data_IF_084150251870
#
_entry.id   IF_084150251870
#
_cell.length_a   1.000
_cell.length_b   1.000
_cell.length_c   1.000
_cell.angle_alpha   90.00
_cell.angle_beta   90.00
_cell.angle_gamma   90.00
#
_symmetry.space_group_name_H-M   'P 1'
#
loop_
_entity.id
_entity.type
_entity.pdbx_description
1 polymer ?
#
# COMPACT_ATOMS: atom_id res chain seq x y z
N UNK A 1 -21.90 13.85 -8.75
CA UNK A 1 -21.44 12.80 -9.30
C UNK A 1 -19.57 11.92 -9.12
N UNK A 2 -18.77 13.41 -8.74
CA UNK A 2 -17.71 12.44 -8.18
C UNK A 2 -17.52 11.98 -7.11
N UNK A 3 -18.08 12.59 -5.74
CA UNK A 3 -17.59 12.37 -4.77
C UNK A 3 -18.55 10.94 -4.33
N UNK A 4 -19.84 10.95 -5.14
CA UNK A 4 -20.45 9.34 -4.84
C UNK A 4 -20.09 8.49 -5.44
N UNK A 5 -18.77 8.07 -6.49
CA UNK A 5 -18.58 7.28 -7.68
C UNK A 5 -17.40 6.78 -6.49
N UNK A 6 -16.82 8.05 -6.20
CA UNK A 6 -15.69 7.37 -5.33
C UNK A 6 -15.50 6.64 -3.78
N UNK A 7 -16.93 7.32 -3.62
CA UNK A 7 -17.47 6.25 -2.12
C UNK A 7 -17.80 4.97 -2.61
N UNK A 8 -18.90 4.83 -3.61
CA UNK A 8 -19.06 3.64 -4.09
C UNK A 8 -17.78 2.56 -4.06
N UNK A 9 -16.93 2.85 -4.37
CA UNK A 9 -15.49 1.58 -5.06
C UNK A 9 -15.05 1.65 -3.63
N UNK A 10 -14.96 2.87 -2.91
CA UNK A 10 -14.41 2.51 -1.62
C UNK A 10 -14.93 1.64 -0.53
N UNK A 11 -16.23 1.82 -0.93
CA UNK A 11 -17.55 0.91 0.25
C UNK A 11 -17.37 -0.49 0.00
N UNK A 12 -16.97 -0.76 -1.55
CA UNK A 12 -17.06 -1.85 -1.93
C UNK A 12 -15.77 -2.44 -1.69
N UNK A 13 -14.44 -1.80 -1.47
CA UNK A 13 -13.49 -2.46 -1.05
C UNK A 13 -13.04 -2.56 0.47
N UNK A 14 -14.26 -1.74 1.35
CA UNK A 14 -14.71 -1.68 2.72
C UNK A 14 -15.03 -3.31 3.04
N UNK A 15 -16.27 -3.54 1.86
CA UNK A 15 -17.02 -4.63 1.99
C UNK A 15 -16.38 -6.03 1.74
N UNK A 16 -15.35 -5.79 1.04
CA UNK A 16 -14.21 -6.78 0.86
C UNK A 16 -13.68 -7.45 1.63
N UNK A 17 -13.01 -6.53 2.62
CA UNK A 17 -12.38 -6.66 3.32
C UNK A 17 -13.05 -7.17 4.35
N UNK A 18 -14.08 -6.52 4.94
CA UNK A 18 -15.51 -7.01 6.10
C UNK A 18 -15.67 -8.28 6.28
N UNK A 19 -15.86 -8.53 4.84
CA UNK A 19 -16.41 -10.03 4.62
C UNK A 19 -15.64 -10.87 4.58
N UNK A 20 -14.30 -10.87 4.24
CA UNK A 20 -12.93 -11.62 4.41
C UNK A 20 -12.50 -11.86 6.27
N UNK A 21 -12.58 -10.64 7.04
CA UNK A 21 -12.34 -10.37 8.38
C UNK A 21 -13.70 -11.50 8.81
N UNK A 22 -15.16 -11.13 8.70
CA UNK A 22 -16.25 -12.42 8.95
C UNK A 22 -16.39 -13.69 8.87
N UNK A 23 -15.38 -14.07 8.02
CA UNK A 23 -15.35 -15.53 6.92
C UNK A 23 -15.22 -16.68 7.94
N UNK A 24 -14.83 -16.40 9.66
CA UNK A 24 -14.69 -17.31 10.94
C UNK A 24 -13.11 -17.55 10.07
N UNK A 25 -12.00 -17.52 9.20
CA UNK A 25 -11.06 -17.79 9.27
C UNK A 25 -9.91 -17.96 10.80
N UNK A 26 -9.17 -18.79 11.27
CA UNK A 26 -8.21 -18.73 12.00
C UNK A 26 -7.03 -17.41 11.60
N UNK A 27 -6.86 -16.77 12.97
CA UNK A 27 -6.18 -15.89 12.39
C UNK A 27 -4.45 -16.41 13.44
N UNK A 28 -3.18 -15.85 12.90
CA UNK A 28 -2.00 -15.89 13.19
C UNK A 28 -1.33 -14.43 13.66
N UNK A 29 -1.13 -14.27 14.87
CA UNK A 29 -0.15 -12.82 14.69
C UNK A 29 1.14 -13.19 13.84
N UNK A 30 1.40 -11.61 14.00
CA UNK A 30 2.61 -11.39 12.82
C UNK A 30 3.73 -11.96 13.61
N UNK A 31 4.06 -12.02 15.17
CA UNK A 31 5.13 -12.63 15.66
C UNK A 31 5.26 -13.94 15.65
N UNK A 32 4.25 -14.49 15.82
CA UNK A 32 4.22 -16.36 15.37
C UNK A 32 4.65 -16.84 14.08
N UNK A 33 3.95 -15.62 13.11
CA UNK A 33 4.45 -15.79 11.56
C UNK A 33 5.88 -15.86 11.27
N UNK A 34 6.38 -14.73 12.14
CA UNK A 34 7.79 -14.35 12.13
C UNK A 34 8.74 -15.66 12.76
N UNK A 35 8.26 -16.14 13.92
CA UNK A 35 8.81 -17.47 14.27
C UNK A 35 8.89 -18.49 13.42
N UNK A 36 7.75 -18.41 12.57
CA UNK A 36 7.98 -20.01 11.88
C UNK A 36 8.97 -19.25 10.76
N UNK A 37 9.09 -18.18 10.38
CA UNK A 37 9.58 -17.95 8.73
C UNK A 37 9.43 -17.34 7.94
N UNK A 38 7.75 -17.11 8.09
CA UNK A 38 6.75 -16.82 6.89
C UNK A 38 6.97 -15.55 6.80
N UNK A 39 7.04 -14.84 8.19
CA UNK A 39 7.18 -13.17 7.45
C UNK A 39 8.55 -12.65 8.58
N UNK A 40 8.64 -11.61 7.58
CA UNK A 40 10.09 -11.09 8.21
C UNK A 40 10.20 -9.61 7.81
N UNK A 41 10.22 -8.63 9.32
CA UNK A 41 10.24 -7.11 9.19
C UNK A 41 11.84 -7.17 9.21
N UNK A 42 12.16 -5.88 8.49
CA UNK A 42 13.08 -4.98 8.73
C UNK A 42 12.74 -3.53 8.46
N UNK A 43 13.76 -2.92 8.24
CA UNK A 43 13.79 -1.23 7.88
C UNK A 43 14.93 -1.15 6.88
N UNK A 44 14.78 0.22 6.32
CA UNK A 44 15.45 0.50 5.26
C UNK A 44 16.44 0.79 5.68
N UNK A 45 17.24 1.63 4.28
CA UNK A 45 18.71 1.60 4.54
C UNK A 45 18.65 3.65 4.38
N UNK A 46 19.62 4.07 5.06
CA UNK A 46 20.24 5.80 5.16
C UNK A 46 20.30 5.77 2.95
N UNK A 47 19.60 6.51 2.52
CA UNK A 47 19.84 6.84 1.42
C UNK A 47 19.60 8.19 0.92
N UNK A 48 20.33 8.65 -0.25
CA UNK A 48 20.31 9.90 -0.79
C UNK A 48 19.00 10.34 -2.07
N UNK A 49 18.43 11.15 -1.54
CA UNK A 49 17.15 11.73 -2.59
C UNK A 49 17.72 12.87 -3.67
N UNK A 50 17.43 12.74 -4.81
CA UNK A 50 17.02 13.82 -5.80
C UNK A 50 15.55 13.62 -6.27
N UNK A 51 15.60 14.89 -7.03
CA UNK A 51 14.92 15.27 -8.35
C UNK A 51 14.51 14.08 -9.15
N UNK A 52 13.57 13.79 -10.13
CA UNK A 52 13.79 12.80 -11.13
C UNK A 52 14.21 13.64 -12.11
N UNK A 53 15.41 12.35 -12.82
CA UNK A 53 16.00 12.99 -14.19
C UNK A 53 16.61 11.63 -14.46
N UNK A 54 17.22 11.72 -15.80
CA UNK A 54 17.97 10.53 -16.39
C UNK A 54 18.80 9.70 -15.51
N UNK A 55 19.66 10.34 -14.74
CA UNK A 55 20.14 9.58 -14.02
C UNK A 55 19.56 9.11 -12.81
N UNK A 56 19.27 9.62 -12.04
CA UNK A 56 18.02 9.58 -10.73
C UNK A 56 16.62 9.24 -11.18
N UNK A 57 16.25 8.12 -11.69
CA UNK A 57 15.16 7.26 -11.71
C UNK A 57 14.01 6.63 -11.12
N UNK A 58 14.92 5.76 -9.87
CA UNK A 58 14.54 4.64 -9.28
C UNK A 58 13.95 5.70 -7.87
N UNK A 59 12.86 5.22 -7.66
CA UNK A 59 11.88 6.06 -6.58
C UNK A 59 12.44 5.51 -5.09
N UNK A 60 12.53 6.29 -4.38
CA UNK A 60 12.75 6.57 -2.93
C UNK A 60 11.93 6.57 -2.24
N UNK A 61 11.04 5.77 -1.29
CA UNK A 61 10.08 5.48 -0.49
C UNK A 61 10.34 5.83 1.30
N UNK A 62 9.63 6.70 2.05
CA UNK A 62 9.51 6.81 3.03
C UNK A 62 8.63 6.92 3.77
N UNK A 63 8.70 7.60 5.61
CA UNK A 63 7.49 7.79 6.34
C UNK A 63 6.67 8.72 5.44
N UNK A 64 6.50 9.60 4.54
CA UNK A 64 5.36 10.34 4.44
C UNK A 64 4.42 9.65 3.68
N UNK A 65 2.80 9.55 4.11
CA UNK A 65 1.45 9.54 4.13
C UNK A 65 1.27 10.18 2.52
N UNK A 66 1.97 11.12 2.27
CA UNK A 66 1.81 11.72 1.08
C UNK A 66 2.29 11.15 -0.01
N UNK A 67 1.93 11.22 -1.41
CA UNK A 67 2.01 10.44 -2.79
C UNK A 67 2.46 9.08 -2.48
N UNK A 68 2.33 8.39 -1.72
CA UNK A 68 2.18 7.10 -1.32
C UNK A 68 3.88 6.83 -0.68
N UNK A 69 3.79 7.71 0.10
CA UNK A 69 5.61 7.49 0.33
C UNK A 69 6.57 8.17 -0.44
N UNK A 70 6.13 8.47 -1.74
CA UNK A 70 7.29 8.67 -2.63
C UNK A 70 8.15 10.36 -2.42
N UNK A 71 9.65 10.37 -1.76
CA UNK A 71 10.09 11.32 -1.19
C UNK A 71 11.22 12.03 -2.70
N UNK A 72 11.30 11.20 -3.55
CA UNK A 72 12.29 11.36 -4.28
C UNK A 72 12.88 10.07 -5.04
N UNK A 73 14.35 10.48 -5.85
CA UNK A 73 14.79 9.01 -7.05
C UNK A 73 16.14 8.68 -6.64
N UNK A 74 16.77 7.68 -6.67
CA UNK A 74 18.19 7.53 -6.62
C UNK A 74 18.92 6.99 -7.87
N UNK A 75 20.06 6.50 -8.45
CA UNK A 75 20.17 6.07 -9.48
C UNK A 75 20.72 4.24 -9.37
N UNK A 76 20.24 4.34 -7.97
CA UNK A 76 20.33 2.58 -7.61
C UNK A 76 19.65 2.35 -7.21
N UNK A 77 19.25 0.98 -7.05
CA UNK A 77 17.36 0.81 -6.11
C UNK A 77 18.00 -0.49 -5.62
N UNK A 78 17.31 -1.16 -4.46
CA UNK A 78 17.37 -2.30 -3.38
C UNK A 78 16.60 -2.96 -4.15
N UNK A 79 15.41 -2.92 -4.41
CA UNK A 79 14.50 -4.08 -4.74
C UNK A 79 14.18 -3.87 -6.03
N UNK A 80 13.50 -5.10 -6.35
CA UNK A 80 13.12 -5.01 -7.70
C UNK A 80 11.93 -6.55 -7.63
N UNK A 81 11.05 -6.51 -6.76
CA UNK A 81 9.91 -7.46 -6.34
C UNK A 81 8.81 -6.75 -5.91
N UNK A 82 7.83 -7.24 -4.99
CA UNK A 82 6.72 -7.05 -4.46
C UNK A 82 7.32 -6.69 -2.93
N UNK A 83 6.65 -5.82 -2.35
CA UNK A 83 6.85 -5.42 -0.91
C UNK A 83 5.66 -4.87 -0.02
N UNK A 84 5.39 -4.90 1.20
CA UNK A 84 4.87 -4.28 1.69
C UNK A 84 5.91 -3.08 2.38
N UNK A 85 5.55 -2.08 2.11
CA UNK A 85 6.60 -1.03 3.32
C UNK A 85 5.22 -0.37 4.55
N UNK A 86 5.64 0.39 5.33
CA UNK A 86 5.16 1.34 6.26
C UNK A 86 5.87 2.28 6.86
N UNK A 87 5.53 2.75 7.06
CA UNK A 87 5.74 4.31 7.89
C UNK A 87 6.09 4.25 9.50
N UNK A 88 7.12 4.10 9.76
CA UNK A 88 7.87 3.86 11.00
C UNK A 88 7.05 5.68 11.84
N UNK A 89 7.55 6.41 11.36
CA UNK A 89 7.67 7.90 11.98
C UNK A 89 6.27 8.64 11.34
N UNK A 90 5.38 8.09 10.64
CA UNK A 90 4.66 9.13 10.11
C UNK A 90 2.97 7.76 9.96
N UNK A 91 3.23 7.53 11.48
CA UNK A 91 1.53 6.23 12.17
C UNK A 91 1.39 5.57 11.61
N UNK A 92 1.94 4.20 10.83
CA UNK A 92 2.30 3.14 10.77
C UNK A 92 1.14 2.58 9.46
N UNK A 93 1.15 3.77 8.54
CA UNK A 93 0.20 3.40 7.35
C UNK A 93 1.22 2.28 6.47
N UNK A 94 0.49 1.34 5.90
CA UNK A 94 1.03 0.17 4.97
C UNK A 94 0.63 0.67 4.09
N UNK A 95 1.81 0.36 2.78
CA UNK A 95 2.06 0.53 1.17
C UNK A 95 1.90 -0.69 0.51
N UNK A 96 1.21 -0.94 -0.33
CA UNK A 96 1.74 -2.22 -1.34
C UNK A 96 2.72 -1.13 -2.31
N UNK A 97 3.71 -2.15 -2.37
CA UNK A 97 4.88 -1.88 -3.77
C UNK A 97 4.71 -3.13 -4.04
N UNK A 98 3.90 -2.81 -5.57
CA UNK A 98 3.90 -3.46 -6.95
C UNK A 98 5.09 -3.91 -7.13
N UNK A 99 5.75 -4.85 -8.12
CA UNK A 99 7.16 -5.54 -8.47
C UNK A 99 7.16 -3.94 -9.64
N UNK A 100 8.56 -3.49 -9.01
CA UNK A 100 9.24 -2.25 -9.55
C UNK A 100 10.88 -2.35 -8.97
N UNK A 101 11.44 -1.47 -9.52
CA UNK A 101 13.04 -1.13 -8.86
C UNK A 101 12.88 0.08 -7.98
N UNK A 102 12.70 -0.03 -7.11
CA UNK A 102 12.75 0.98 -6.18
C UNK A 102 13.41 1.04 -4.65
N UNK A 103 13.85 2.15 -4.22
CA UNK A 103 14.47 1.64 -2.24
C UNK A 103 13.65 2.29 -1.61
N UNK A 104 14.11 2.32 -0.39
CA UNK A 104 13.28 2.33 0.93
C UNK A 104 14.45 2.82 1.96
N UNK A 105 13.73 4.31 2.86
CA UNK A 105 14.48 4.64 3.77
C UNK A 105 14.19 4.49 5.17
N UNK A 106 15.44 4.63 6.02
CA UNK A 106 15.57 3.76 7.36
C UNK A 106 14.66 4.50 8.39
N UNK A 107 13.70 5.45 7.64
CA UNK A 107 12.68 5.85 8.57
C UNK A 107 11.19 5.32 8.00
N UNK A 108 11.29 3.88 7.35
CA UNK A 108 9.93 3.34 6.71
C UNK A 108 10.57 1.63 7.21
N UNK A 109 9.48 1.01 7.17
CA UNK A 109 9.46 -0.73 7.62
C UNK A 109 9.30 -1.36 6.15
N UNK A 110 9.98 -2.51 6.16
CA UNK A 110 9.84 -3.12 4.90
C UNK A 110 9.34 -4.76 5.60
N UNK A 111 8.14 -5.43 4.71
CA UNK A 111 7.74 -6.70 5.54
C UNK A 111 8.20 -7.39 4.28
N UNK A 112 8.58 -8.88 4.15
CA UNK A 112 8.57 -9.96 3.49
C UNK A 112 8.25 -10.97 3.58
N UNK A 113 7.42 -11.63 2.78
CA UNK A 113 6.46 -12.92 3.06
C UNK A 113 7.11 -13.85 2.13
N UNK A 114 6.79 -15.26 3.02
CA UNK A 114 6.75 -16.88 1.98
C UNK A 114 5.30 -16.17 0.91
N UNK A 115 5.62 -16.43 -0.58
CA UNK A 115 4.89 -15.88 -1.45
C UNK A 115 3.80 -17.37 -1.57
N UNK A 116 4.33 -18.97 -1.12
CA UNK A 116 3.83 -19.91 -1.08
C UNK A 116 2.53 -20.00 0.05
N UNK A 117 2.73 -19.18 0.90
CA UNK A 117 1.74 -18.73 1.99
C UNK A 117 1.26 -17.89 1.99
N UNK A 118 1.21 -16.39 1.58
CA UNK A 118 0.51 -14.83 1.21
C UNK A 118 0.92 -14.44 0.13
N UNK A 119 0.11 -13.66 -0.15
CA UNK A 119 -0.08 -12.74 -1.41
C UNK A 119 -0.02 -12.01 -0.67
N UNK A 120 1.29 -10.55 -1.25
CA UNK A 120 1.42 -9.28 -0.75
C UNK A 120 0.43 -8.68 -0.92
N UNK A 121 -0.55 -8.59 -2.11
CA UNK A 121 -1.61 -7.97 -2.62
C UNK A 121 -2.68 -7.87 -1.24
N UNK A 122 -2.79 -9.10 -0.71
CA UNK A 122 -4.04 -9.80 -0.07
C UNK A 122 -3.49 -9.18 2.05
N UNK A 123 -2.45 -9.33 1.92
CA UNK A 123 -1.79 -8.69 3.00
C UNK A 123 -1.87 -7.74 3.60
N UNK A 124 -1.60 -6.32 2.63
CA UNK A 124 -1.77 -4.89 2.54
C UNK A 124 -3.01 -4.89 2.76
N UNK A 125 -4.43 -5.66 1.60
CA UNK A 125 -5.26 -4.94 2.27
C UNK A 125 -5.80 -5.36 3.46
N UNK A 126 -5.33 -6.47 4.47
CA UNK A 126 -5.76 -6.94 5.28
C UNK A 126 -5.05 -6.13 6.49
N UNK A 127 -3.99 -5.63 6.95
CA UNK A 127 -3.03 -4.80 7.99
C UNK A 127 -3.70 -3.38 6.99
N UNK A 128 -4.11 -2.63 5.94
CA UNK A 128 -4.74 -1.60 5.69
C UNK A 128 -5.64 -1.40 6.45
N UNK A 129 -7.13 -2.41 6.29
CA UNK A 129 -8.31 -2.77 7.22
C UNK A 129 -8.05 -2.44 8.45
N UNK A 130 -7.45 -3.22 9.33
CA UNK A 130 -7.25 -3.55 10.75
C UNK A 130 -6.19 -2.13 11.28
N UNK A 131 -5.15 -1.78 10.88
CA UNK A 131 -5.16 -0.34 10.57
C UNK A 131 -5.67 1.05 10.80
N UNK A 132 -6.85 0.58 9.85
CA UNK A 132 -8.05 1.91 9.94
C UNK A 132 -8.93 1.82 10.83
N UNK A 133 -8.62 0.77 12.05
CA UNK A 133 -9.78 0.50 12.97
C UNK A 133 -8.97 0.95 14.46
N UNK A 134 -7.80 0.79 14.04
CA UNK A 134 -7.27 0.99 15.43
C UNK A 134 -7.23 2.78 15.38
N UNK A 135 -6.67 3.44 17.17
CA UNK A 135 -6.47 4.58 17.21
C UNK A 135 -4.57 4.26 17.57
N UNK A 136 -4.14 4.44 16.00
CA UNK A 136 -2.73 4.30 16.79
C UNK A 136 -2.10 5.85 17.09
N UNK A 137 -1.30 6.10 18.10
CA UNK A 137 -0.53 6.74 19.19
C UNK A 137 0.13 7.30 17.82
N UNK A 138 0.52 8.39 17.37
CA UNK A 138 1.38 8.84 16.50
C UNK A 138 2.62 9.20 17.16
N UNK A 139 2.18 9.25 18.53
CA UNK A 139 3.99 9.23 19.30
C UNK A 139 4.59 8.16 19.44
N UNK A 140 3.80 6.91 19.32
CA UNK A 140 4.52 5.72 19.61
C UNK A 140 5.15 5.09 17.79
N UNK A 141 6.58 5.36 17.81
CA UNK A 141 7.02 4.83 16.36
C UNK A 141 6.52 4.14 16.07
N UNK A 142 5.82 3.48 14.78
CA UNK A 142 5.27 1.80 14.22
C UNK A 142 7.14 1.45 14.27
N UNK A 143 7.84 1.12 15.47
CA UNK A 143 8.59 -0.17 14.77
C UNK A 143 7.99 -1.86 14.38
N UNK A 144 9.15 -2.22 13.93
CA UNK A 144 9.14 -3.65 13.36
C UNK A 144 8.63 -4.63 14.60
N UNK A 145 9.00 -4.22 16.02
CA UNK A 145 8.35 -5.10 17.45
C UNK A 145 7.07 -4.63 17.54
N UNK A 146 6.84 -3.27 17.09
CA UNK A 146 5.25 -2.80 17.31
C UNK A 146 4.55 -3.19 16.44
N UNK A 147 4.86 -3.24 15.09
CA UNK A 147 3.90 -3.67 14.34
C UNK A 147 3.80 -5.40 14.49
N UNK A 148 4.89 -6.23 14.71
CA UNK A 148 4.42 -7.31 14.83
C UNK A 148 3.88 -8.05 15.97
N UNK A 149 3.27 -6.84 17.39
CA UNK A 149 2.27 -7.52 18.29
C UNK A 149 0.99 -6.82 18.14
N UNK A 150 1.13 -5.68 17.31
CA UNK A 150 -0.30 -5.51 17.07
C UNK A 150 -1.32 -5.79 15.99
N UNK A 151 -0.76 -6.34 14.79
CA UNK A 151 -1.17 -7.06 13.78
C UNK A 151 -1.27 -8.58 14.04
N UNK A 152 -2.45 -8.95 12.62
CA UNK A 152 -2.50 -10.53 12.91
C UNK A 152 -3.32 -10.62 11.50
N UNK A 153 -2.99 -11.94 10.70
CA UNK A 153 -2.63 -12.48 9.27
C UNK A 153 -4.46 -13.43 9.10
N UNK A 154 -5.21 -13.58 8.45
CA UNK A 154 -5.82 -14.70 8.49
C UNK A 154 -5.38 -15.52 7.73
N UNK A 155 -5.41 -17.06 8.14
CA UNK A 155 -4.96 -18.35 8.18
C UNK A 155 -5.25 -18.81 6.25
N UNK A 156 -5.46 -18.04 5.39
CA UNK A 156 -6.07 -18.69 4.23
C UNK A 156 -5.53 -19.06 3.19
N UNK A 157 -6.01 -20.32 2.32
CA UNK A 157 -5.43 -21.16 1.06
C UNK A 157 -5.20 -19.61 0.04
N UNK A 158 -3.63 -20.37 -0.63
CA UNK A 158 -3.28 -19.18 -1.27
C UNK A 158 -3.84 -19.05 -2.61
N UNK A 159 -4.76 -19.78 -3.28
CA UNK A 159 -5.76 -19.64 -4.05
C UNK A 159 -7.08 -18.72 -3.36
N UNK A 160 -7.44 -18.91 -2.17
CA UNK A 160 -8.00 -17.66 -2.27
C UNK A 160 -7.82 -16.41 -2.15
N UNK A 161 -6.84 -16.40 -1.28
CA UNK A 161 -6.59 -14.96 -1.07
C UNK A 161 -5.94 -14.26 -2.51
N UNK A 162 -5.71 -15.47 -3.51
CA UNK A 162 -5.63 -14.39 -4.43
C UNK A 162 -6.84 -14.50 -5.86
N UNK A 163 -8.36 -14.94 -5.31
CA UNK A 163 -9.39 -14.74 -5.59
C UNK A 163 -9.71 -13.22 -5.34
N UNK A 164 -9.54 -13.08 -3.90
CA UNK A 164 -10.27 -11.32 -3.55
C UNK A 164 -8.90 -10.85 -4.27
N UNK A 165 -7.09 -10.93 -4.51
CA UNK A 165 -6.47 -10.00 -5.11
C UNK A 165 -6.95 -9.48 -6.46
N UNK A 166 -7.55 -10.51 -7.53
CA UNK A 166 -8.30 -10.19 -8.85
C UNK A 166 -9.45 -8.86 -8.28
N UNK A 167 -10.47 -9.32 -7.29
CA UNK A 167 -11.16 -7.72 -7.08
C UNK A 167 -10.36 -6.88 -6.32
N UNK A 168 -9.62 -7.16 -5.70
CA UNK A 168 -8.77 -5.59 -5.58
C UNK A 168 -8.19 -5.15 -7.10
N UNK A 169 -7.36 -5.71 -7.38
CA UNK A 169 -6.90 -5.42 -8.69
C UNK A 169 -8.06 -4.61 -9.72
N UNK A 170 -8.85 -5.14 -9.91
CA UNK A 170 -10.08 -4.91 -11.01
C UNK A 170 -10.98 -3.89 -10.58
N UNK A 171 -10.61 -3.25 -8.97
CA UNK A 171 -11.53 -2.11 -8.76
C UNK A 171 -10.54 -1.31 -8.27
N UNK A 172 -9.21 -1.35 -8.25
CA UNK A 172 -8.25 -0.38 -8.47
C UNK A 172 -8.04 0.11 -10.37
N UNK A 173 -8.24 -0.40 -10.87
CA UNK A 173 -7.99 -0.62 -12.51
C UNK A 173 -9.53 0.41 -12.50
N UNK A 174 -10.21 -0.26 -12.41
CA UNK A 174 -11.64 1.10 -12.95
C UNK A 174 -11.24 2.20 -11.89
N UNK A 175 -10.84 2.46 -10.24
CA UNK A 175 -11.05 3.75 -10.16
C UNK A 175 -10.15 4.48 -10.81
N UNK A 176 -8.67 3.74 -11.58
CA UNK A 176 -7.66 4.73 -12.80
C UNK A 176 -8.58 5.05 -13.56
N UNK A 177 -8.96 4.21 -14.15
CA UNK A 177 -9.32 4.69 -15.57
C UNK A 177 -10.61 6.02 -14.78
N UNK A 178 -11.26 5.70 -14.07
CA UNK A 178 -12.33 6.78 -13.82
C UNK A 178 -11.64 8.24 -13.49
N UNK A 179 -10.45 8.06 -13.01
CA UNK A 179 -9.46 9.57 -12.64
C UNK A 179 -9.21 9.99 -13.90
N UNK A 180 -8.69 9.30 -14.74
CA UNK A 180 -8.08 9.53 -15.64
C UNK A 180 -9.07 9.96 -16.86
N UNK A 181 -10.75 9.45 -16.97
CA UNK A 181 -11.59 9.90 -17.61
C UNK A 181 -11.53 11.29 -16.95
N UNK A 182 -11.86 11.87 -15.81
CA UNK A 182 -12.60 12.99 -15.08
C UNK A 182 -11.53 13.65 -15.46
N UNK A 183 -9.97 13.36 -15.39
CA UNK A 183 -8.80 14.61 -15.79
C UNK A 183 -8.89 14.88 -16.90
N UNK A 184 -9.19 14.54 -18.17
CA UNK A 184 -9.60 14.98 -19.29
C UNK A 184 -10.55 15.67 -19.61
N UNK A 185 -11.55 15.59 -18.76
CA UNK A 185 -12.98 15.82 -19.18
C UNK A 185 -12.52 17.44 -18.12
N UNK A 186 -12.01 17.38 -17.28
CA UNK A 186 -11.50 18.81 -16.45
C UNK A 186 -10.94 19.78 -17.49
N UNK A 187 -10.05 19.28 -18.74
CA UNK A 187 -9.16 19.85 -19.83
C UNK A 187 -10.06 20.40 -20.87
N UNK A 188 -10.55 19.45 -20.42
CA UNK A 188 -11.72 19.58 -21.80
C UNK A 188 -12.60 21.26 -21.76
N UNK A 189 -12.67 21.09 -20.11
CA UNK A 189 -14.22 22.09 -19.95
C UNK A 189 -13.08 23.08 -20.29
N UNK A 190 -12.00 23.06 -19.20
CA UNK A 190 -11.04 24.54 -19.81
C UNK A 190 -10.67 25.12 -20.48
N UNK A 191 -10.08 24.05 -21.70
CA UNK A 191 -10.30 24.48 -23.17
C UNK A 191 -11.09 25.34 -23.58
N UNK A 192 -12.30 24.65 -23.61
CA UNK A 192 -13.90 25.42 -24.42
C UNK A 192 -13.99 26.62 -23.46
N UNK A 193 -13.91 26.78 -22.32
CA UNK A 193 -14.17 27.74 -21.43
C UNK A 193 -12.88 28.78 -22.03
N UNK A 194 -11.71 28.42 -22.12
CA UNK A 194 -10.81 29.52 -22.61
C UNK A 194 -10.99 30.28 -24.32
N UNK A 195 -12.12 29.64 -24.89
CA UNK A 195 -12.73 29.56 -26.33
C UNK A 195 -13.79 30.49 -26.27
N UNK A 196 -14.12 30.65 -25.17
CA UNK A 196 -16.01 31.01 -25.24
C UNK A 196 -15.30 32.88 -25.12
N UNK A 197 -14.29 32.86 -23.91
CA UNK A 197 -14.52 34.48 -23.48
C UNK A 197 -13.17 34.98 -24.52
N UNK A 198 -12.91 34.96 -25.60
CA UNK A 198 -11.85 35.54 -26.20
C UNK A 198 -12.48 36.42 -27.32
#
# INVERSE_FOLDING_TARGET
>A
LQSSFNSEQKSLIKGIRERIVNCGWQWKKLDELIQEGVVRLNRGNIIPKHPEDNTYKYPVYSSSTQNNGLMGYNDTYMFDKELITWSIDGGGNFFYRKKHKFNVTNVCGIMQVDENVYSYRFIAEMLTYQHSKMKFDYQSKAHPSVISSLYSLPCLPISEQNSYCRLFIALDRKIQIEQQSLCKLKEQKKYLLSKMFI
#
